data_IF_274291333820
#
_entry.id   IF_274291333820
#
_cell.length_a   1.000
_cell.length_b   1.000
_cell.length_c   1.000
_cell.angle_alpha   90.00
_cell.angle_beta   90.00
_cell.angle_gamma   90.00
#
_symmetry.space_group_name_H-M   'P 1'
#
loop_
_entity.id
_entity.type
_entity.pdbx_description
1 polymer ?
#
# COMPACT_ATOMS: atom_id res chain seq x y z
N UNK A 1 -8.12 10.54 9.63
CA UNK A 1 -8.69 9.35 9.77
C UNK A 1 -10.20 8.90 9.64
N UNK A 2 -10.63 8.24 9.20
CA UNK A 2 -12.01 7.95 9.41
C UNK A 2 -12.62 7.62 10.71
N UNK A 3 -14.12 7.87 11.13
CA UNK A 3 -14.69 7.82 12.15
C UNK A 3 -15.32 6.66 12.30
N UNK A 4 -15.73 6.31 13.27
CA UNK A 4 -16.26 5.02 13.16
C UNK A 4 -17.54 4.66 12.47
N UNK A 5 -18.34 6.04 12.77
CA UNK A 5 -19.59 5.87 11.83
C UNK A 5 -19.33 6.18 10.19
N UNK A 6 -18.32 6.61 9.84
CA UNK A 6 -18.17 6.45 8.46
C UNK A 6 -17.62 5.03 8.21
N UNK A 7 -16.97 4.45 9.20
CA UNK A 7 -16.64 2.83 8.75
C UNK A 7 -17.93 2.18 8.95
N UNK A 8 -18.87 2.16 9.68
CA UNK A 8 -19.89 1.67 9.41
C UNK A 8 -20.87 1.94 8.19
N UNK A 9 -21.15 2.83 7.80
CA UNK A 9 -21.78 3.10 6.56
C UNK A 9 -20.78 2.59 5.60
N UNK A 10 -19.45 2.97 5.20
CA UNK A 10 -18.75 2.22 4.29
C UNK A 10 -18.98 0.72 4.41
N UNK A 11 -18.78 -0.12 4.89
CA UNK A 11 -18.97 -1.42 5.44
C UNK A 11 -20.66 -1.94 5.22
N UNK A 12 -21.66 -1.53 5.27
CA UNK A 12 -22.99 -1.60 5.45
C UNK A 12 -23.85 -1.50 4.43
N UNK A 13 -23.37 -0.53 3.19
CA UNK A 13 -24.14 0.38 2.40
C UNK A 13 -23.09 0.78 1.30
N UNK A 14 -21.72 0.77 1.68
CA UNK A 14 -21.44 1.24 0.21
C UNK A 14 -20.20 0.16 -0.56
N UNK A 15 -19.84 -0.92 0.53
CA UNK A 15 -19.20 -1.88 -0.39
C UNK A 15 -19.92 -3.08 -1.40
N UNK A 16 -19.43 -3.59 -1.84
CA UNK A 16 -19.91 -4.79 -2.74
C UNK A 16 -19.03 -5.72 -2.74
N UNK A 17 -19.06 -7.16 -3.14
CA UNK A 17 -18.58 -8.58 -3.16
C UNK A 17 -18.65 -9.28 -3.68
N UNK A 18 -18.12 -9.42 -4.98
CA UNK A 18 -18.46 -10.69 -5.99
C UNK A 18 -17.11 -11.95 -5.56
N UNK A 19 -17.78 -13.13 -5.44
CA UNK A 19 -17.23 -14.54 -5.40
C UNK A 19 -16.65 -15.01 -6.35
N UNK A 20 -15.87 -15.76 -6.27
CA UNK A 20 -15.04 -16.93 -7.00
C UNK A 20 -14.50 -18.19 -6.77
N UNK A 21 -14.52 -18.88 -7.51
CA UNK A 21 -12.99 -19.76 -7.07
C UNK A 21 -11.65 -19.47 -7.35
N UNK A 22 -11.06 -20.19 -6.18
CA UNK A 22 -9.56 -19.71 -5.72
C UNK A 22 -8.65 -20.54 -6.91
N UNK A 23 -8.31 -19.87 -7.50
CA UNK A 23 -7.19 -20.82 -8.60
C UNK A 23 -5.86 -21.60 -7.44
N UNK A 24 -5.60 -22.49 -8.09
CA UNK A 24 -4.29 -23.31 -8.06
C UNK A 24 -4.41 -24.62 -7.57
N UNK A 25 -3.38 -25.13 -7.93
CA UNK A 25 -2.74 -26.96 -7.89
C UNK A 25 -3.88 -27.94 -7.51
N UNK A 26 -4.75 -28.61 -8.07
CA UNK A 26 -6.04 -28.70 -8.00
C UNK A 26 -6.38 -29.50 -6.65
N UNK A 27 -7.17 -29.69 -6.29
CA UNK A 27 -7.80 -30.46 -4.73
C UNK A 27 -9.50 -30.47 -5.34
N UNK A 28 -9.81 -31.64 -4.59
CA UNK A 28 -11.69 -31.68 -4.87
C UNK A 28 -12.38 -30.50 -4.34
N UNK A 29 -11.60 -29.73 -3.01
CA UNK A 29 -12.16 -28.70 -2.72
C UNK A 29 -12.05 -26.76 -3.96
N UNK A 30 -10.91 -27.15 -4.13
CA UNK A 30 -10.42 -25.69 -4.71
C UNK A 30 -11.49 -25.82 -6.25
N UNK A 31 -12.19 -26.70 -6.52
CA UNK A 31 -13.36 -26.52 -7.66
C UNK A 31 -14.61 -26.56 -7.67
N UNK A 32 -14.99 -26.62 -6.24
CA UNK A 32 -16.18 -26.69 -5.77
C UNK A 32 -16.56 -25.71 -4.83
N UNK A 33 -15.62 -24.95 -4.38
CA UNK A 33 -16.33 -23.86 -3.16
C UNK A 33 -15.44 -22.89 -3.49
N UNK A 34 -16.23 -21.57 -3.81
CA UNK A 34 -16.08 -19.88 -4.00
C UNK A 34 -15.65 -19.23 -2.49
N UNK A 35 -14.22 -19.23 -2.32
CA UNK A 35 -13.56 -19.07 -1.55
C UNK A 35 -12.61 -17.67 -1.75
N UNK A 36 -12.57 -17.73 -2.87
CA UNK A 36 -11.79 -16.28 -2.95
C UNK A 36 -12.99 -15.01 -3.33
N UNK A 37 -12.70 -13.98 -2.83
CA UNK A 37 -13.36 -12.46 -2.53
C UNK A 37 -12.72 -11.68 -3.47
N UNK A 38 -13.73 -10.89 -4.09
CA UNK A 38 -13.71 -9.46 -4.52
C UNK A 38 -14.24 -8.29 -4.26
N UNK A 39 -13.74 -7.42 -3.50
CA UNK A 39 -14.38 -6.23 -2.81
C UNK A 39 -14.36 -5.40 -3.52
N UNK A 40 -15.50 -4.62 -3.89
CA UNK A 40 -15.13 -3.00 -4.55
C UNK A 40 -15.71 -2.24 -4.00
N UNK A 41 -14.94 -0.79 -3.85
CA UNK A 41 -15.28 0.07 -2.82
C UNK A 41 -15.46 1.26 -4.38
N UNK A 42 -16.50 2.09 -4.36
CA UNK A 42 -16.18 3.40 -5.50
C UNK A 42 -16.26 4.64 -4.20
N UNK A 43 -14.91 5.56 -4.70
CA UNK A 43 -14.39 6.41 -3.73
C UNK A 43 -14.96 7.56 -4.01
N UNK A 44 -15.92 7.58 -5.99
CA UNK A 44 -16.35 9.32 -6.20
C UNK A 44 -17.46 9.36 -5.61
N UNK A 45 -18.53 8.05 -5.60
CA UNK A 45 -20.06 8.14 -5.34
C UNK A 45 -20.28 7.85 -4.22
N UNK A 46 -19.25 7.56 -2.91
CA UNK A 46 -19.30 7.38 -1.64
C UNK A 46 -19.95 8.51 -1.09
N UNK A 47 -20.81 8.31 -0.09
CA UNK A 47 -21.65 8.98 0.88
C UNK A 47 -20.67 9.10 2.17
N UNK A 48 -20.23 7.95 2.54
CA UNK A 48 -19.39 7.70 4.13
C UNK A 48 -18.42 9.22 4.43
N UNK A 49 -17.63 9.47 2.61
CA UNK A 49 -16.27 10.73 2.64
C UNK A 49 -17.06 11.54 2.85
N UNK A 50 -16.38 12.34 3.12
CA UNK A 50 -16.63 14.04 2.68
C UNK A 50 -15.97 14.59 1.83
N UNK A 51 -16.07 15.39 1.41
CA UNK A 51 -15.85 16.17 -0.44
C UNK A 51 -14.29 16.84 0.17
N UNK A 52 -13.95 16.93 1.09
CA UNK A 52 -12.65 17.44 1.98
C UNK A 52 -11.81 16.08 1.74
N UNK A 53 -12.35 15.17 2.48
CA UNK A 53 -11.56 14.23 2.15
C UNK A 53 -11.18 13.18 1.00
N UNK A 54 -12.39 13.03 0.25
CA UNK A 54 -12.13 12.90 -1.60
C UNK A 54 -11.08 14.06 -2.52
N UNK A 55 -11.44 15.11 -1.68
CA UNK A 55 -10.75 15.91 -2.30
C UNK A 55 -8.87 16.20 -2.20
N UNK A 56 -8.50 15.59 -0.81
CA UNK A 56 -7.52 15.32 -0.09
C UNK A 56 -6.80 13.80 -0.92
N UNK A 57 -7.94 12.83 -0.81
CA UNK A 57 -7.28 11.79 -1.52
C UNK A 57 -6.93 12.00 -3.24
N UNK A 58 -7.66 12.87 -4.31
CA UNK A 58 -7.63 12.45 -5.67
C UNK A 58 -6.17 13.77 -5.48
N UNK A 59 -6.05 14.77 -4.65
CA UNK A 59 -4.67 15.57 -4.97
C UNK A 59 -3.46 14.57 -4.52
N UNK A 60 -3.69 13.65 -3.88
CA UNK A 60 -2.18 12.78 -3.37
C UNK A 60 -2.23 11.86 -4.45
N UNK A 61 -3.19 10.89 -4.94
CA UNK A 61 -3.38 10.06 -5.90
C UNK A 61 -3.73 10.72 -6.96
N UNK A 62 -3.65 11.18 -8.26
CA UNK A 62 -3.97 11.55 -9.21
C UNK A 62 -5.04 10.23 -10.32
N UNK A 63 -4.10 8.70 -9.86
CA UNK A 63 -4.42 7.70 -10.30
C UNK A 63 -5.87 7.74 -10.50
N UNK A 64 -6.40 7.54 -8.86
CA UNK A 64 -8.12 7.17 -8.57
C UNK A 64 -9.00 8.37 -9.13
N UNK A 65 -8.45 9.67 -9.80
CA UNK A 65 -9.28 10.22 -11.09
C UNK A 65 -9.93 9.72 -12.04
N UNK A 66 -8.98 8.38 -12.76
CA UNK A 66 -9.29 8.23 -13.78
C UNK A 66 -10.04 6.82 -13.52
N UNK A 67 -9.74 6.00 -12.59
CA UNK A 67 -10.38 5.02 -11.70
C UNK A 67 -10.57 4.73 -10.24
N UNK A 68 -12.32 5.67 -10.42
CA UNK A 68 -12.61 5.60 -9.03
C UNK A 68 -12.49 4.25 -7.99
N UNK A 69 -12.74 3.51 -8.89
CA UNK A 69 -13.37 1.91 -8.37
C UNK A 69 -11.91 1.46 -7.62
N UNK A 70 -11.80 0.99 -6.20
CA UNK A 70 -11.02 0.33 -5.62
C UNK A 70 -11.64 -1.36 -5.31
N UNK A 71 -10.62 -1.96 -5.98
CA UNK A 71 -10.71 -3.57 -6.23
C UNK A 71 -9.59 -4.40 -4.78
N UNK A 72 -10.42 -5.10 -4.12
CA UNK A 72 -9.31 -5.68 -3.02
C UNK A 72 -9.72 -7.03 -2.85
N UNK A 73 -8.93 -7.75 -3.64
CA UNK A 73 -8.66 -9.17 -3.33
C UNK A 73 -8.09 -10.04 -2.35
N UNK A 74 -9.59 -10.74 -1.40
CA UNK A 74 -9.27 -12.18 -0.41
C UNK A 74 -9.14 -13.03 -1.11
N UNK A 75 -7.85 -13.84 -1.32
CA UNK A 75 -8.32 -15.72 -0.89
C UNK A 75 -6.85 -16.01 -0.25
N UNK A 76 -6.67 -15.47 1.15
CA UNK A 76 -5.71 -15.69 2.19
C UNK A 76 -6.11 -17.32 3.02
N UNK A 77 -7.64 -16.98 3.29
CA UNK A 77 -8.30 -17.74 4.52
C UNK A 77 -8.90 -18.87 3.19
N UNK A 78 -9.10 -19.93 3.86
CA UNK A 78 -9.85 -20.59 3.63
C UNK A 78 -11.36 -20.89 3.61
N UNK A 79 -11.95 -20.17 4.60
CA UNK A 79 -12.93 -19.46 4.58
C UNK A 79 -13.46 -18.56 3.86
N UNK A 80 -15.08 -18.55 3.07
CA UNK A 80 -15.38 -17.04 2.45
C UNK A 80 -15.83 -15.44 3.08
N UNK A 81 -15.75 -16.47 4.69
CA UNK A 81 -16.19 -14.93 5.38
C UNK A 81 -14.84 -14.60 5.89
N UNK A 82 -14.23 -15.20 6.60
CA UNK A 82 -12.62 -14.63 6.64
C UNK A 82 -11.98 -13.83 5.72
N UNK A 83 -12.40 -14.23 4.47
CA UNK A 83 -11.76 -13.30 3.14
C UNK A 83 -12.59 -12.09 3.40
N UNK A 84 -13.86 -12.17 3.22
CA UNK A 84 -14.83 -11.16 3.37
C UNK A 84 -13.86 -9.98 3.89
N UNK A 85 -13.80 -10.65 5.58
CA UNK A 85 -13.38 -9.33 6.90
C UNK A 85 -12.03 -8.82 6.51
N UNK A 86 -11.29 -9.83 5.64
CA UNK A 86 -10.09 -9.64 5.60
C UNK A 86 -9.90 -8.73 4.37
N UNK A 87 -10.77 -8.33 3.37
CA UNK A 87 -10.89 -7.36 2.51
C UNK A 87 -11.20 -5.93 3.22
N UNK A 88 -12.68 -6.56 4.24
CA UNK A 88 -12.89 -5.46 4.69
C UNK A 88 -12.03 -4.27 5.07
N UNK A 89 -11.29 -4.93 5.99
CA UNK A 89 -10.04 -4.80 6.96
C UNK A 89 -9.18 -3.80 6.20
N UNK A 90 -8.47 -5.08 5.22
CA UNK A 90 -7.55 -3.87 3.82
C UNK A 90 -8.38 -2.59 3.37
N UNK A 91 -9.68 -2.55 3.35
CA UNK A 91 -9.85 -1.74 2.73
C UNK A 91 -10.07 0.00 3.59
N UNK A 92 -10.30 -0.53 4.86
CA UNK A 92 -10.38 0.54 6.37
C UNK A 92 -8.76 0.88 6.01
N UNK A 93 -7.83 -0.11 6.03
CA UNK A 93 -6.61 0.13 6.39
C UNK A 93 -5.93 1.07 5.57
N UNK A 94 -6.39 1.20 3.91
CA UNK A 94 -6.17 1.40 2.38
C UNK A 94 -6.72 3.34 2.61
N UNK A 95 -7.61 2.80 3.05
CA UNK A 95 -8.65 4.39 3.20
C UNK A 95 -7.59 5.22 4.36
N UNK A 96 -7.72 4.70 5.37
CA UNK A 96 -6.72 5.48 6.33
C UNK A 96 -5.47 5.85 5.74
N UNK A 97 -5.00 4.83 5.16
CA UNK A 97 -3.53 5.32 4.70
C UNK A 97 -3.58 6.10 3.79
N UNK A 98 -4.73 6.67 2.35
CA UNK A 98 -4.96 7.57 2.11
C UNK A 98 -5.29 8.86 2.60
N UNK A 99 -5.62 9.01 3.87
CA UNK A 99 -6.26 10.15 4.54
C UNK A 99 -4.73 10.68 5.52
N UNK A 100 -4.01 10.12 5.60
CA UNK A 100 -2.69 10.40 6.21
C UNK A 100 -1.78 11.61 5.75
N UNK A 101 -1.78 12.17 6.78
CA UNK A 101 -0.66 13.80 5.87
C UNK A 101 0.51 13.05 5.83
N UNK A 102 0.70 13.79 4.41
CA UNK A 102 2.46 13.03 4.11
C UNK A 102 3.38 14.41 4.85
N UNK A 103 4.53 13.86 6.04
CA UNK A 103 5.24 14.13 6.78
C UNK A 103 6.18 15.10 5.49
N UNK A 104 6.52 16.38 5.21
CA UNK A 104 7.56 16.66 4.24
C UNK A 104 8.68 16.54 5.02
N UNK A 105 9.86 16.17 3.74
CA UNK A 105 11.10 15.35 3.86
C UNK A 105 11.65 16.61 4.78
N UNK A 106 12.88 16.78 5.34
CA UNK A 106 13.43 17.62 5.84
C UNK A 106 14.94 17.43 5.50
N UNK A 107 15.65 18.00 4.61
CA UNK A 107 16.99 18.08 4.06
C UNK A 107 17.97 17.85 5.03
N UNK A 108 18.48 16.45 5.75
CA UNK A 108 19.41 16.18 6.19
C UNK A 108 20.64 16.32 5.52
N UNK A 109 21.87 16.90 6.81
CA UNK A 109 22.93 17.23 6.03
C UNK A 109 24.21 15.95 6.75
N UNK A 110 25.18 15.42 5.52
CA UNK A 110 25.91 14.30 6.28
C UNK A 110 26.64 14.45 7.51
N UNK A 111 26.83 13.96 8.23
CA UNK A 111 27.35 13.46 9.94
C UNK A 111 28.75 14.22 9.72
N UNK A 112 29.62 14.67 10.94
CA UNK A 112 30.89 14.52 11.00
C UNK A 112 31.31 13.23 10.74
N UNK A 113 31.35 12.35 11.15
CA UNK A 113 31.36 10.92 10.92
C UNK A 113 31.69 10.12 10.10
N UNK A 114 30.45 10.57 8.88
CA UNK A 114 30.42 10.07 7.61
C UNK A 114 31.21 10.78 6.63
N UNK A 115 31.63 12.64 6.95
CA UNK A 115 32.64 13.12 6.29
C UNK A 115 33.85 12.32 6.43
N UNK A 116 34.58 12.08 7.60
CA UNK A 116 35.72 11.61 8.41
C UNK A 116 35.54 10.10 7.42
N UNK A 117 34.96 9.33 7.35
CA UNK A 117 34.67 7.91 6.97
C UNK A 117 35.30 8.20 5.75
N UNK A 118 34.53 8.99 4.61
CA UNK A 118 34.37 9.18 3.07
C UNK A 118 36.14 9.59 3.02
N UNK A 119 36.73 10.57 3.68
CA UNK A 119 38.31 11.15 3.40
C UNK A 119 39.09 9.81 3.84
N UNK A 120 38.66 9.38 4.77
CA UNK A 120 39.80 7.89 4.93
C UNK A 120 39.75 7.09 4.07
N UNK A 121 38.02 6.52 3.34
CA UNK A 121 38.15 5.73 2.67
C UNK A 121 38.99 6.21 1.08
N UNK A 122 38.59 7.90 0.94
CA UNK A 122 39.68 7.91 -0.64
C UNK A 122 41.29 8.08 -0.11
N UNK A 123 41.74 8.49 1.43
CA UNK A 123 43.10 8.34 1.55
C UNK A 123 43.86 6.68 1.11
N UNK A 124 43.34 5.44 1.64
CA UNK A 124 43.43 4.20 1.61
C UNK A 124 43.25 3.64 0.11
N UNK A 125 41.76 4.63 -0.67
CA UNK A 125 41.82 4.41 -2.20
C UNK A 125 43.18 4.85 -3.19
N UNK A 126 43.64 5.88 -2.62
CA UNK A 126 44.82 6.51 -3.32
C UNK A 126 45.97 5.93 -2.83
N UNK A 127 46.36 5.32 -1.95
CA UNK A 127 47.74 4.73 -1.56
C UNK A 127 47.70 3.56 -1.91
N UNK A 128 46.99 2.52 -1.80
CA UNK A 128 46.42 1.47 -3.07
C UNK A 128 46.70 1.83 -4.85
N UNK A 129 45.89 3.11 -5.07
CA UNK A 129 46.39 3.22 -6.49
C UNK A 129 48.48 3.94 -6.82
N UNK A 130 48.77 3.95 -5.94
CA UNK A 130 49.92 4.44 -5.73
C UNK A 130 51.06 3.32 -5.87
N UNK A 131 50.84 2.37 -4.94
CA UNK A 131 51.35 0.72 -5.20
C UNK A 131 51.16 0.36 -6.26
N UNK A 132 50.16 0.19 -7.04
CA UNK A 132 49.91 -0.23 -8.22
C UNK A 132 50.58 0.67 -9.71
N UNK A 133 51.11 1.55 -9.34
CA UNK A 133 52.20 2.58 -10.35
C UNK A 133 53.12 1.52 -10.33
N UNK A 134 53.44 0.69 -11.67
CA UNK A 134 54.95 0.56 -11.91
C UNK A 134 55.60 1.26 -11.51
N UNK A 135 56.84 0.47 -11.32
CA UNK A 135 58.01 1.87 -10.89
C UNK A 135 58.60 2.37 -12.04
N UNK A 136 59.22 3.21 -12.21
CA UNK A 136 59.72 3.91 -13.68
C UNK A 136 60.85 3.38 -13.49
#
# INVERSE_FOLDING_TARGET
MLTDAQINTIVTKEISFKTSRSGGKGGQNVNKVETKVELEFNLSTSKALSDSQKKIIFKKYPDFIDETLIRIVGNIHRSQLENKEYATKKLILLLNKLLKPVKKRIATKPSKASKIRKVETKKRTSELKKLRKKPI
#
